data_IF_940843188667
#
_entry.id   IF_940843188667
#
_cell.length_a   1.000
_cell.length_b   1.000
_cell.length_c   1.000
_cell.angle_alpha   90.00
_cell.angle_beta   90.00
_cell.angle_gamma   90.00
#
_symmetry.space_group_name_H-M   'P 1'
#
loop_
_entity.id
_entity.type
_entity.pdbx_description
1 polymer ?
#
# COMPACT_ATOMS: atom_id res chain seq x y z
N UNK A 1 5.74 12.08 -42.77
CA UNK A 1 4.23 11.41 -42.85
C UNK A 1 4.03 11.07 -41.63
N UNK A 2 4.77 9.84 -41.46
CA UNK A 2 4.46 8.53 -41.07
C UNK A 2 5.02 8.70 -39.26
N UNK A 3 5.41 9.78 -38.90
CA UNK A 3 6.05 9.86 -37.84
C UNK A 3 4.98 10.83 -37.08
N UNK A 4 4.28 11.69 -37.99
CA UNK A 4 3.14 12.83 -37.01
C UNK A 4 1.90 11.25 -36.96
N UNK A 5 1.86 10.62 -38.05
CA UNK A 5 1.04 9.55 -37.42
C UNK A 5 1.16 8.48 -36.29
N UNK A 6 2.35 8.51 -36.25
CA UNK A 6 2.89 7.68 -35.38
C UNK A 6 2.76 8.50 -33.56
N UNK A 7 3.15 9.93 -33.72
CA UNK A 7 3.10 10.67 -32.60
C UNK A 7 1.04 10.94 -32.17
N UNK A 8 0.72 10.58 -33.16
CA UNK A 8 -0.84 10.82 -32.80
C UNK A 8 -1.44 9.42 -31.97
N UNK A 9 -1.22 8.78 -32.57
CA UNK A 9 -1.62 7.67 -31.79
C UNK A 9 -0.95 7.27 -30.43
N UNK A 10 0.39 8.00 -30.45
CA UNK A 10 1.15 7.56 -29.08
C UNK A 10 0.32 8.68 -28.45
N UNK A 11 -0.40 10.15 -28.51
CA UNK A 11 -0.86 11.03 -27.75
C UNK A 11 -2.19 10.61 -27.29
N UNK A 12 -2.95 9.42 -27.78
CA UNK A 12 -3.86 9.44 -27.48
C UNK A 12 -4.43 9.69 -26.02
N UNK A 13 -4.76 11.09 -25.74
CA UNK A 13 -4.90 11.32 -24.33
C UNK A 13 -6.35 10.17 -24.03
N UNK A 14 -7.44 10.15 -24.76
CA UNK A 14 -8.37 9.55 -24.55
C UNK A 14 -7.75 7.86 -23.67
N UNK A 15 -6.86 7.35 -24.21
CA UNK A 15 -7.16 5.88 -23.35
C UNK A 15 -6.32 6.40 -22.00
N UNK A 16 -5.77 7.14 -21.84
CA UNK A 16 -5.40 7.94 -20.03
C UNK A 16 -6.26 8.16 -19.20
N UNK A 17 -7.20 8.81 -19.91
CA UNK A 17 -8.53 9.19 -19.45
C UNK A 17 -9.75 7.80 -18.56
N UNK A 18 -9.40 7.45 -19.63
CA UNK A 18 -10.11 6.21 -19.45
C UNK A 18 -9.47 4.93 -18.82
N UNK A 19 -8.22 5.10 -18.27
CA UNK A 19 -7.65 3.67 -18.00
C UNK A 19 -7.85 4.28 -16.23
N UNK A 20 -8.04 3.03 -15.73
CA UNK A 20 -8.02 2.49 -14.42
C UNK A 20 -7.04 3.75 -13.29
N UNK A 21 -7.16 3.72 -12.39
CA UNK A 21 -6.11 4.36 -11.50
C UNK A 21 -5.29 3.68 -11.13
N UNK A 22 -3.93 3.85 -11.35
CA UNK A 22 -2.41 2.95 -10.79
C UNK A 22 -3.26 2.55 -9.16
N UNK A 23 -2.53 1.50 -9.21
CA UNK A 23 -2.43 0.57 -7.62
C UNK A 23 -1.24 0.65 -7.02
N UNK A 24 -1.08 0.89 -5.92
CA UNK A 24 0.16 0.26 -5.46
C UNK A 24 -0.16 -0.62 -4.42
N UNK A 25 0.58 -1.08 -4.17
CA UNK A 25 0.55 -2.23 -2.25
C UNK A 25 1.22 -1.50 -1.54
N UNK A 26 0.55 -1.00 -0.52
CA UNK A 26 1.65 -0.79 0.80
C UNK A 26 1.10 -1.75 1.70
N UNK A 27 2.78 -2.06 2.59
CA UNK A 27 2.85 -2.86 3.60
C UNK A 27 3.01 -1.85 4.58
N UNK A 28 2.48 -2.62 5.40
CA UNK A 28 2.37 -2.27 6.89
C UNK A 28 2.96 -3.11 8.17
N UNK A 29 3.79 -3.05 9.01
CA UNK A 29 4.22 -3.92 9.06
C UNK A 29 4.00 -3.77 11.00
N UNK A 30 3.56 -3.96 11.51
CA UNK A 30 3.25 -3.42 13.27
C UNK A 30 2.93 -4.39 14.22
N UNK A 31 3.08 -4.17 15.46
CA UNK A 31 2.85 -5.56 16.32
C UNK A 31 1.35 -5.84 16.02
N UNK A 32 1.39 -7.00 16.41
CA UNK A 32 0.09 -7.76 16.04
C UNK A 32 -1.40 -7.02 17.03
N UNK A 33 -0.75 -6.69 17.87
CA UNK A 33 -2.01 -6.06 18.56
C UNK A 33 -2.58 -4.34 18.42
N UNK A 34 -1.85 -4.25 17.68
CA UNK A 34 -2.13 -2.66 17.19
C UNK A 34 -2.38 -3.07 15.88
N UNK A 35 -3.00 -4.20 14.83
CA UNK A 35 -3.04 -4.41 13.21
C UNK A 35 -4.13 -4.41 13.20
N UNK A 36 -5.77 -4.14 14.19
CA UNK A 36 -6.48 -3.34 13.94
C UNK A 36 -6.62 -2.02 13.82
N UNK A 37 -6.11 -1.65 14.73
CA UNK A 37 -6.07 -0.20 14.91
C UNK A 37 -5.77 0.69 13.60
N UNK A 38 -4.41 -0.15 13.32
CA UNK A 38 -3.63 0.65 12.09
C UNK A 38 -4.47 -0.11 10.70
N UNK A 39 -4.98 -1.08 10.65
CA UNK A 39 -5.47 -1.40 9.24
C UNK A 39 -7.33 -0.19 9.04
N UNK A 40 -7.78 -0.05 10.43
CA UNK A 40 -8.69 0.52 10.56
C UNK A 40 -8.62 2.47 10.02
N UNK A 41 -7.80 2.76 10.45
CA UNK A 41 -7.13 4.29 10.05
C UNK A 41 -6.92 4.10 8.43
N UNK A 42 -6.15 2.98 7.85
CA UNK A 42 -6.11 2.96 6.53
C UNK A 42 -7.27 3.01 5.67
N UNK A 43 -8.43 2.88 6.24
CA UNK A 43 -9.52 2.32 5.76
C UNK A 43 -10.14 3.95 5.29
N UNK A 44 -9.50 4.99 6.02
CA UNK A 44 -9.84 6.05 5.32
C UNK A 44 -9.46 6.62 4.35
N UNK A 45 -8.25 6.11 3.63
CA UNK A 45 -7.60 6.09 2.40
C UNK A 45 -8.06 5.88 1.55
N UNK A 46 -8.87 4.86 1.12
CA UNK A 46 -9.93 4.48 0.00
C UNK A 46 -9.31 3.16 -0.50
N UNK A 47 -8.79 2.32 0.68
CA UNK A 47 -8.38 1.45 -0.16
C UNK A 47 -8.97 0.17 -0.31
N UNK A 48 -9.10 -0.17 -1.11
CA UNK A 48 -9.58 -1.06 -2.11
C UNK A 48 -10.01 -2.54 -1.61
N UNK A 49 -8.47 -3.20 -1.14
CA UNK A 49 -8.68 -4.55 -0.32
C UNK A 49 -7.40 -4.42 0.67
N UNK A 50 -7.62 -5.01 1.61
CA UNK A 50 -6.64 -5.30 2.60
C UNK A 50 -6.45 -6.68 2.91
N UNK A 51 -5.25 -7.25 3.33
CA UNK A 51 -4.85 -8.62 3.58
C UNK A 51 -4.12 -8.44 5.25
N UNK A 52 -3.90 -9.30 5.64
CA UNK A 52 -3.65 -9.51 6.84
C UNK A 52 -2.68 -10.32 7.06
N UNK A 53 -1.43 -10.64 7.47
CA UNK A 53 -0.68 -12.11 7.22
C UNK A 53 0.10 -11.98 9.35
N UNK A 54 0.11 -13.06 9.58
CA UNK A 54 0.73 -13.21 10.98
C UNK A 54 2.67 -13.31 10.09
N UNK A 55 3.36 -12.34 11.17
CA UNK A 55 4.85 -12.74 10.54
C UNK A 55 5.57 -12.61 11.81
N UNK A 56 6.17 -13.57 12.43
CA UNK A 56 7.56 -13.34 13.24
C UNK A 56 8.94 -12.66 12.88
N UNK A 57 9.67 -11.56 13.77
CA UNK A 57 10.95 -11.08 13.59
C UNK A 57 11.62 -12.31 13.73
N UNK A 58 12.34 -12.24 12.73
CA UNK A 58 13.82 -12.74 13.37
C UNK A 58 14.34 -12.30 14.17
N UNK A 59 15.01 -13.07 15.29
CA UNK A 59 15.64 -12.24 16.45
C UNK A 59 16.65 -12.18 15.63
N UNK A 60 17.47 -10.63 15.78
CA UNK A 60 18.85 -10.30 15.12
C UNK A 60 19.65 -9.30 16.12
N UNK A 61 19.58 -10.13 17.43
CA UNK A 61 20.67 -9.34 18.34
C UNK A 61 19.82 -7.62 18.87
N UNK A 62 20.90 -6.71 19.23
CA UNK A 62 19.93 -5.54 19.76
C UNK A 62 19.52 -4.70 18.68
N UNK A 63 19.77 -5.16 17.13
CA UNK A 63 19.25 -3.71 16.24
C UNK A 63 17.87 -4.19 15.91
N UNK A 64 16.90 -5.90 15.95
CA UNK A 64 15.96 -6.14 16.08
C UNK A 64 15.03 -4.88 16.94
N UNK A 65 15.88 -5.07 18.44
CA UNK A 65 15.18 -4.24 19.08
C UNK A 65 14.80 -2.64 19.16
N UNK A 66 16.09 -2.31 18.39
CA UNK A 66 16.18 -0.48 18.11
C UNK A 66 15.41 -0.38 16.96
N UNK A 67 14.66 -1.12 16.27
CA UNK A 67 14.12 -1.06 15.06
C UNK A 67 12.33 -1.62 15.85
N UNK A 68 12.44 -2.21 17.09
CA UNK A 68 11.13 -2.45 17.47
C UNK A 68 10.58 -3.74 16.49
N UNK A 69 11.48 -3.92 16.16
CA UNK A 69 10.95 -5.76 15.44
C UNK A 69 11.72 -6.61 15.98
N UNK A 70 12.03 -6.70 17.39
CA UNK A 70 12.56 -7.81 18.40
C UNK A 70 11.40 -9.09 18.14
N UNK A 71 11.63 -10.04 18.76
CA UNK A 71 11.13 -11.00 18.37
C UNK A 71 9.34 -11.68 18.96
N UNK A 72 8.81 -10.18 19.04
CA UNK A 72 7.68 -10.18 18.87
C UNK A 72 6.82 -10.56 17.86
N UNK A 73 5.64 -10.76 18.26
CA UNK A 73 4.56 -11.51 16.52
C UNK A 73 4.29 -10.01 16.47
N UNK A 74 4.17 -10.25 14.81
CA UNK A 74 4.62 -8.64 13.92
C UNK A 74 2.97 -9.24 13.06
N UNK A 75 1.94 -8.14 12.74
CA UNK A 75 0.39 -7.97 11.57
C UNK A 75 1.74 -7.72 10.57
N UNK A 76 0.88 -7.88 9.71
CA UNK A 76 1.34 -7.33 8.21
C UNK A 76 0.54 -7.21 7.75
N UNK A 77 -0.16 -5.68 6.79
CA UNK A 77 -1.26 -4.98 6.50
C UNK A 77 -0.92 -5.18 4.91
N UNK A 78 -1.36 -5.89 4.22
CA UNK A 78 -1.04 -5.54 2.74
C UNK A 78 -2.22 -4.94 2.15
N UNK A 79 -2.29 -3.74 1.61
CA UNK A 79 -3.36 -2.65 1.55
C UNK A 79 -3.32 -2.50 -0.06
N UNK A 80 -4.27 -2.80 -0.71
CA UNK A 80 -4.40 -1.88 -2.16
C UNK A 80 -4.66 -0.92 -2.33
N UNK A 81 -3.91 0.06 -2.93
CA UNK A 81 -3.86 1.41 -2.53
C UNK A 81 -4.03 2.20 -3.93
N UNK A 82 -4.89 3.43 -4.12
CA UNK A 82 -4.57 4.25 -5.55
C UNK A 82 -3.25 4.99 -5.47
N UNK A 83 -2.58 4.98 -5.86
CA UNK A 83 -1.38 5.90 -6.46
C UNK A 83 -1.73 7.34 -5.43
N UNK A 84 -2.51 7.82 -5.93
CA UNK A 84 -3.03 9.29 -5.43
C UNK A 84 -3.28 9.36 -4.17
N UNK A 85 -3.31 8.46 -3.38
CA UNK A 85 -3.69 8.14 -1.98
C UNK A 85 -2.83 8.02 -0.84
N UNK A 86 -1.34 7.39 -1.89
CA UNK A 86 -0.54 6.63 -1.10
C UNK A 86 0.62 7.82 0.13
N UNK A 87 0.41 9.52 -0.81
CA UNK A 87 1.29 10.38 0.18
C UNK A 87 0.29 10.38 1.42
N UNK A 88 -0.39 10.56 1.50
CA UNK A 88 -1.23 11.10 2.69
C UNK A 88 -1.40 9.89 3.23
N UNK A 89 -1.62 8.33 2.94
CA UNK A 89 -1.39 7.69 3.96
C UNK A 89 0.11 7.17 4.67
N UNK A 90 1.28 7.27 3.68
CA UNK A 90 1.87 7.38 4.67
C UNK A 90 2.38 8.50 5.80
N UNK A 91 1.95 9.89 5.38
CA UNK A 91 1.90 10.81 6.28
C UNK A 91 1.30 10.41 8.02
N UNK A 92 0.21 9.71 7.62
CA UNK A 92 -0.49 9.71 8.15
C UNK A 92 -0.01 8.52 9.53
N UNK A 93 0.45 7.15 8.80
CA UNK A 93 1.54 6.13 9.83
C UNK A 93 2.37 6.97 9.92
N UNK A 94 3.42 7.69 8.90
CA UNK A 94 4.67 7.85 10.13
C UNK A 94 4.14 8.71 11.49
N UNK A 95 2.69 9.67 11.08
CA UNK A 95 2.42 10.12 12.56
C UNK A 95 2.60 9.42 13.79
N UNK A 96 2.01 8.25 13.38
CA UNK A 96 1.10 7.23 14.06
C UNK A 96 1.93 6.53 14.88
N UNK A 97 3.31 6.45 14.12
CA UNK A 97 4.25 5.50 14.05
C UNK A 97 5.01 6.44 15.43
N UNK A 98 5.27 7.62 15.16
CA UNK A 98 5.64 8.54 16.27
C UNK A 98 5.09 8.93 17.81
N UNK A 99 3.14 8.91 17.54
CA UNK A 99 2.64 9.62 18.51
C UNK A 99 1.97 8.17 19.08
N UNK A 100 1.93 6.91 18.75
CA UNK A 100 1.21 5.88 19.62
C UNK A 100 1.75 5.43 19.72
N UNK A 101 1.59 4.81 21.50
CA UNK A 101 2.60 4.13 22.62
C UNK A 101 2.20 2.69 21.96
N UNK A 102 3.47 1.99 21.93
CA UNK A 102 3.44 1.00 21.20
C UNK A 102 3.35 0.91 19.78
N UNK A 103 3.37 1.85 19.05
CA UNK A 103 2.87 2.02 17.36
C UNK A 103 3.82 1.79 16.63
N UNK A 104 4.76 1.56 17.07
CA UNK A 104 5.90 1.23 16.08
C UNK A 104 5.83 0.85 14.49
N UNK A 105 6.16 0.93 13.44
CA UNK A 105 6.61 0.23 12.60
C UNK A 105 6.77 0.40 11.51
N UNK A 106 7.03 -0.13 10.55
CA UNK A 106 7.57 -0.08 8.67
C UNK A 106 6.26 -0.29 7.92
N UNK A 107 6.49 1.16 7.39
CA UNK A 107 5.79 0.80 6.33
C UNK A 107 5.97 1.16 4.72
N UNK A 108 6.01 0.22 4.11
CA UNK A 108 6.68 0.90 2.65
C UNK A 108 5.73 0.19 1.24
N UNK A 109 6.00 0.83 0.13
CA UNK A 109 5.06 0.47 -1.23
C UNK A 109 5.82 -0.19 -2.09
N UNK A 110 5.02 -1.23 -2.93
CA UNK A 110 5.64 -1.59 -3.83
C UNK A 110 4.34 -1.38 -4.99
N UNK A 111 5.11 -1.11 -6.48
CA UNK A 111 4.52 -0.96 -7.27
C UNK A 111 3.88 -1.94 -7.86
N UNK A 112 2.56 -1.84 -8.41
CA UNK A 112 2.09 -3.07 -9.59
C UNK A 112 2.97 -3.16 -10.53
N UNK A 113 3.50 -3.86 -11.26
CA UNK A 113 3.92 -3.57 -12.73
C UNK A 113 3.25 -4.44 -13.58
N UNK A 114 2.52 -5.56 -13.30
CA UNK A 114 1.87 -6.20 -14.23
C UNK A 114 0.62 -6.87 -13.80
N UNK A 115 -0.30 -6.91 -14.22
CA UNK A 115 -1.37 -8.02 -13.39
C UNK A 115 -2.30 -8.69 -14.09
N UNK A 116 -2.77 -10.07 -14.26
CA UNK A 116 -3.96 -10.74 -14.96
C UNK A 116 -5.14 -10.55 -14.31
N UNK A 117 -5.77 -10.63 -15.47
CA UNK A 117 -7.07 -11.15 -14.42
C UNK A 117 -7.69 -9.25 -14.81
N UNK A 118 -8.02 -9.05 -15.78
CA UNK A 118 -8.61 -7.59 -16.31
C UNK A 118 -9.40 -7.39 -15.13
N UNK A 119 -10.34 -8.12 -15.00
CA UNK A 119 -12.08 -7.82 -14.21
C UNK A 119 -11.39 -8.17 -12.57
N UNK A 120 -11.18 -8.61 -12.17
CA UNK A 120 -9.90 -8.17 -11.36
C UNK A 120 -9.45 -7.24 -10.51
N UNK A 121 -8.95 -6.84 -11.62
CA UNK A 121 -8.05 -5.66 -11.66
C UNK A 121 -9.07 -4.35 -11.44
N UNK A 122 -9.85 -4.20 -12.59
CA UNK A 122 -10.79 -3.40 -12.24
C UNK A 122 -11.58 -3.37 -11.22
N UNK A 123 -12.11 -4.41 -10.18
CA UNK A 123 -12.73 -4.70 -8.90
C UNK A 123 -11.99 -3.82 -7.62
N UNK A 124 -10.65 -4.40 -8.39
CA UNK A 124 -9.77 -3.62 -7.25
C UNK A 124 -9.89 -1.91 -7.00
N UNK A 125 -10.29 -1.89 -8.68
CA UNK A 125 -9.90 -0.09 -8.73
C UNK A 125 -10.83 0.88 -8.28
N UNK A 126 -12.07 -0.05 -8.30
CA UNK A 126 -13.76 0.26 -7.92
C UNK A 126 -14.15 0.21 -7.00
N UNK A 127 -13.22 -1.16 -6.02
CA UNK A 127 -13.96 -1.65 -5.10
C UNK A 127 -14.10 -0.81 -3.90
N UNK A 128 -14.28 0.35 -3.81
CA UNK A 128 -14.18 1.37 -2.59
C UNK A 128 -15.61 2.26 -2.95
N UNK A 129 -15.95 1.90 -3.76
CA UNK A 129 -16.97 2.93 -4.22
C UNK A 129 -18.17 2.39 -4.09
#
# INVERSE_FOLDING_TARGET
>A
MNSEEKSNIASSPEKKSSAPMKLKLLFTIVERGKLEFYADMLQNFEVNAQFFLAAQGTHVGNRADLMGLAERDKGVIVSVIRSDRVKAAMEMLEEKFRTVRNGKGIAFTVPMSSTIGVAMYQFLCNAGK
#
